data_IF_599735169372
#
_entry.id   IF_599735169372
#
_cell.length_a   1.000
_cell.length_b   1.000
_cell.length_c   1.000
_cell.angle_alpha   90.00
_cell.angle_beta   90.00
_cell.angle_gamma   90.00
#
_symmetry.space_group_name_H-M   'P 1'
#
loop_
_entity.id
_entity.type
_entity.pdbx_description
1 polymer ?
#
# COMPACT_ATOMS: atom_id res chain seq x y z
N UNK A 1 -17.97 51.35 -32.33
CA UNK A 1 -18.45 50.26 -30.44
C UNK A 1 -19.37 49.76 -30.30
N UNK A 2 -20.11 48.10 -29.93
CA UNK A 2 -21.04 47.88 -29.93
C UNK A 2 -21.44 46.91 -28.32
N UNK A 3 -22.51 47.03 -27.61
CA UNK A 3 -22.46 47.21 -26.64
C UNK A 3 -22.38 46.00 -26.09
N UNK A 4 -21.72 45.50 -24.48
CA UNK A 4 -21.48 44.32 -23.99
C UNK A 4 -22.96 44.19 -23.11
N UNK A 5 -23.29 42.60 -23.24
CA UNK A 5 -24.64 41.99 -23.11
C UNK A 5 -23.65 41.71 -21.75
N UNK A 6 -25.14 41.70 -20.47
CA UNK A 6 -24.75 40.74 -19.30
C UNK A 6 -25.72 39.61 -19.55
N UNK A 7 -24.69 38.97 -19.00
CA UNK A 7 -25.31 37.43 -18.76
C UNK A 7 -25.84 37.22 -16.91
N UNK A 8 -26.72 37.07 -16.70
CA UNK A 8 -27.05 36.73 -15.44
C UNK A 8 -27.44 35.38 -15.10
N UNK A 9 -26.63 34.92 -14.00
CA UNK A 9 -26.75 33.16 -14.03
C UNK A 9 -27.51 33.40 -12.96
N UNK A 10 -28.69 32.33 -12.95
CA UNK A 10 -29.38 32.40 -11.42
C UNK A 10 -28.97 31.28 -10.77
N UNK A 11 -29.11 31.73 -9.39
CA UNK A 11 -28.19 31.00 -8.17
C UNK A 11 -29.38 30.33 -7.69
N UNK A 12 -29.24 29.01 -7.78
CA UNK A 12 -29.66 27.87 -7.55
C UNK A 12 -30.32 27.79 -6.01
N UNK A 13 -31.14 27.91 -5.14
CA UNK A 13 -30.42 27.76 -3.55
C UNK A 13 -30.35 26.44 -2.89
N UNK A 14 -28.92 26.20 -1.96
CA UNK A 14 -29.14 25.04 -1.22
C UNK A 14 -29.84 24.37 -0.95
N UNK A 15 -30.44 23.38 -1.67
CA UNK A 15 -30.90 21.81 -0.67
C UNK A 15 -29.94 21.15 0.63
N UNK A 16 -30.96 21.93 1.70
CA UNK A 16 -30.25 20.82 2.90
C UNK A 16 -31.33 19.35 2.84
N UNK A 17 -30.25 18.41 2.83
CA UNK A 17 -30.28 17.63 3.15
C UNK A 17 -31.14 17.34 4.92
N UNK A 18 -31.60 16.56 5.53
CA UNK A 18 -32.65 16.41 6.57
C UNK A 18 -31.36 15.23 7.33
N UNK A 19 -30.45 15.93 8.07
CA UNK A 19 -29.84 14.89 8.84
C UNK A 19 -30.42 14.22 9.96
N UNK A 20 -30.82 13.07 9.66
CA UNK A 20 -31.57 11.78 10.48
C UNK A 20 -30.61 12.01 11.99
N UNK A 21 -31.79 11.93 12.75
CA UNK A 21 -30.88 11.91 14.42
C UNK A 21 -30.24 10.65 14.43
N UNK A 22 -28.94 10.87 14.88
CA UNK A 22 -27.83 10.77 15.16
C UNK A 22 -28.03 9.15 16.60
N UNK A 23 -28.47 8.06 15.64
CA UNK A 23 -28.53 6.86 17.04
C UNK A 23 -27.67 6.96 17.80
N UNK A 24 -27.98 6.38 19.51
CA UNK A 24 -26.78 6.78 20.57
C UNK A 24 -25.29 5.86 19.83
N UNK A 25 -24.41 6.66 20.32
CA UNK A 25 -23.36 6.13 20.13
C UNK A 25 -23.35 4.95 20.76
N UNK A 26 -22.76 4.01 20.52
CA UNK A 26 -22.61 2.79 21.53
C UNK A 26 -21.03 2.41 21.47
N UNK A 27 -20.90 2.32 23.10
CA UNK A 27 -19.66 2.63 23.85
C UNK A 27 -18.41 2.30 23.31
N UNK A 28 -17.92 3.66 22.66
CA UNK A 28 -16.55 4.23 22.23
C UNK A 28 -15.16 3.33 23.02
N UNK A 29 -15.50 2.08 23.61
CA UNK A 29 -13.78 1.38 23.96
C UNK A 29 -13.04 0.93 22.90
N UNK A 30 -12.44 1.27 22.16
CA UNK A 30 -11.33 0.50 21.27
C UNK A 30 -11.21 -0.63 21.70
N UNK A 31 -11.36 -1.74 21.01
CA UNK A 31 -11.03 -3.08 21.27
C UNK A 31 -9.08 -3.43 21.68
N UNK A 32 -8.53 -2.39 20.87
CA UNK A 32 -7.28 -2.26 21.62
C UNK A 32 -6.40 -0.84 21.69
N UNK A 33 -6.11 -0.50 22.35
CA UNK A 33 -5.07 1.11 22.27
C UNK A 33 -4.37 1.08 21.52
N UNK A 34 -4.08 2.15 20.45
CA UNK A 34 -3.47 2.26 19.46
C UNK A 34 -1.77 2.15 20.05
N UNK A 35 -0.86 1.69 19.21
CA UNK A 35 0.53 1.93 19.47
C UNK A 35 1.28 3.01 20.31
N UNK A 36 2.27 3.18 20.59
CA UNK A 36 2.85 4.44 20.92
C UNK A 36 4.21 4.48 20.73
N UNK A 37 4.78 5.76 19.42
CA UNK A 37 5.87 5.54 19.18
C UNK A 37 7.03 5.53 20.52
N UNK A 38 8.24 4.92 19.98
CA UNK A 38 9.24 5.60 21.00
C UNK A 38 10.31 6.37 20.47
N UNK A 39 10.29 6.57 19.29
CA UNK A 39 11.43 8.13 18.72
C UNK A 39 12.46 7.57 18.50
N UNK A 40 12.74 5.62 18.85
CA UNK A 40 13.99 5.20 17.49
C UNK A 40 14.26 5.77 16.56
N UNK A 41 13.70 6.04 15.66
CA UNK A 41 13.35 6.08 14.40
C UNK A 41 13.56 7.37 14.21
N UNK A 42 13.91 8.31 15.43
CA UNK A 42 14.36 9.86 15.11
C UNK A 42 16.20 10.13 14.80
N UNK A 43 16.79 8.93 15.33
CA UNK A 43 18.18 9.22 14.90
C UNK A 43 18.86 9.02 12.97
N UNK A 44 17.62 8.50 12.15
CA UNK A 44 17.66 8.47 10.85
C UNK A 44 17.41 9.32 10.32
N UNK A 45 17.50 9.93 9.18
CA UNK A 45 17.30 10.53 8.41
C UNK A 45 16.38 10.68 7.32
N UNK A 46 15.22 11.18 7.57
CA UNK A 46 13.96 11.09 7.36
C UNK A 46 13.25 12.42 6.97
N UNK A 47 12.59 12.80 6.32
CA UNK A 47 11.41 13.99 5.84
C UNK A 47 10.02 13.44 5.44
N UNK A 48 9.19 14.21 5.99
CA UNK A 48 7.80 14.01 5.19
C UNK A 48 7.69 14.22 3.52
N UNK A 49 7.12 13.71 3.02
CA UNK A 49 6.82 13.93 1.45
C UNK A 49 5.83 14.87 1.18
N UNK A 50 4.81 14.98 2.05
CA UNK A 50 3.64 15.76 1.28
C UNK A 50 2.88 15.78 3.39
N UNK A 51 2.45 16.72 3.89
CA UNK A 51 1.81 16.96 4.95
C UNK A 51 0.99 15.77 5.21
N UNK A 52 0.30 14.98 4.46
CA UNK A 52 -0.01 14.75 5.14
C UNK A 52 -0.45 13.16 4.88
N UNK A 53 0.45 12.92 3.81
CA UNK A 53 0.88 11.14 3.99
C UNK A 53 2.34 10.82 3.43
N UNK A 54 3.30 9.78 3.51
CA UNK A 54 4.65 9.60 3.07
C UNK A 54 5.38 10.10 4.07
N UNK A 55 6.49 9.17 4.19
CA UNK A 55 7.52 9.30 4.96
C UNK A 55 8.41 8.96 3.93
N UNK A 56 9.96 9.32 3.83
CA UNK A 56 11.41 8.82 2.93
C UNK A 56 12.00 8.60 4.01
N UNK A 57 13.39 7.72 3.78
CA UNK A 57 14.73 7.48 4.48
C UNK A 57 15.26 7.11 3.46
N UNK A 58 16.21 7.93 2.64
CA UNK A 58 17.07 8.08 1.92
C UNK A 58 18.05 7.19 2.10
N UNK A 59 18.88 7.00 3.71
CA UNK A 59 19.68 6.13 3.73
C UNK A 59 19.70 5.11 4.51
N UNK A 60 18.58 4.83 5.60
CA UNK A 60 18.52 3.76 6.39
C UNK A 60 18.38 2.96 5.24
N UNK A 61 18.72 1.55 6.32
CA UNK A 61 19.12 0.36 5.33
C UNK A 61 17.91 -0.78 6.17
N UNK A 62 16.85 -1.28 5.26
CA UNK A 62 15.99 -2.49 6.18
C UNK A 62 16.50 -3.47 6.75
N UNK A 63 17.49 -4.39 6.10
CA UNK A 63 18.69 -5.21 6.56
C UNK A 63 19.08 -4.90 7.43
N UNK A 64 19.59 -4.30 7.95
CA UNK A 64 20.90 -3.63 9.02
C UNK A 64 19.70 -3.45 9.84
N UNK A 65 18.75 -2.90 10.13
CA UNK A 65 17.04 -2.70 10.75
C UNK A 65 17.21 -4.17 11.29
N UNK A 66 16.73 -5.01 10.50
CA UNK A 66 16.32 -6.81 10.53
C UNK A 66 17.45 -7.13 11.66
N UNK A 67 18.70 -6.69 11.45
CA UNK A 67 20.43 -7.48 11.95
C UNK A 67 20.23 -6.68 13.55
N UNK A 68 19.84 -5.80 13.57
CA UNK A 68 20.67 -4.88 14.74
C UNK A 68 19.67 -5.07 15.94
N UNK A 69 20.74 -5.24 17.11
CA UNK A 69 19.90 -5.86 18.28
C UNK A 69 18.73 -5.28 18.95
N UNK A 70 18.46 -4.05 18.68
CA UNK A 70 17.22 -3.22 18.90
C UNK A 70 16.22 -3.46 17.76
N UNK A 71 16.44 -5.01 17.25
CA UNK A 71 15.56 -4.77 15.75
C UNK A 71 13.68 -4.85 16.02
N UNK A 72 13.52 -5.29 16.82
CA UNK A 72 11.87 -5.40 16.83
C UNK A 72 11.58 -4.10 17.85
N UNK A 73 12.25 -3.21 18.16
CA UNK A 73 12.13 -1.79 17.98
C UNK A 73 11.99 -0.92 17.20
N UNK A 74 12.96 -1.00 16.50
CA UNK A 74 12.98 -0.69 15.24
C UNK A 74 12.00 -1.02 14.25
N UNK A 75 11.37 -2.43 14.28
CA UNK A 75 10.39 -2.87 13.29
C UNK A 75 8.97 -2.50 13.70
N UNK A 76 9.17 -2.62 14.92
CA UNK A 76 7.98 -2.08 15.66
C UNK A 76 7.15 -0.53 15.20
N UNK A 77 8.93 0.64 16.01
CA UNK A 77 8.02 2.04 15.50
C UNK A 77 8.13 2.04 13.71
N UNK A 78 8.43 1.17 12.78
CA UNK A 78 8.55 1.32 11.75
C UNK A 78 6.60 1.03 10.78
N UNK A 79 6.60 0.22 11.74
CA UNK A 79 4.73 -0.32 11.27
C UNK A 79 4.04 0.63 12.08
N UNK A 80 3.71 1.33 13.29
CA UNK A 80 3.35 2.78 13.66
C UNK A 80 3.72 3.83 12.54
N UNK A 81 5.06 4.06 12.25
CA UNK A 81 4.98 5.18 11.34
C UNK A 81 4.65 5.12 9.68
N UNK A 82 4.87 3.49 9.35
CA UNK A 82 3.87 3.00 8.05
C UNK A 82 2.28 3.47 8.58
N UNK A 83 1.87 2.98 9.57
CA UNK A 83 0.21 3.32 9.37
C UNK A 83 -0.52 4.86 9.95
N UNK A 84 0.92 5.69 10.37
CA UNK A 84 0.52 7.37 10.57
C UNK A 84 0.52 7.69 9.42
N UNK A 85 1.90 7.47 8.58
CA UNK A 85 2.28 8.51 7.02
C UNK A 85 1.48 8.02 6.06
N UNK A 86 0.33 6.80 5.75
CA UNK A 86 0.23 5.62 5.05
C UNK A 86 0.79 5.20 4.12
N UNK A 87 2.15 5.81 3.67
CA UNK A 87 3.48 5.17 2.97
C UNK A 87 4.94 5.68 3.45
N UNK A 88 5.70 4.55 3.39
CA UNK A 88 6.85 5.09 3.89
C UNK A 88 7.95 4.33 2.75
N UNK A 89 8.66 4.94 2.08
CA UNK A 89 10.29 5.05 0.64
C UNK A 89 11.49 4.97 1.93
N UNK A 90 12.10 3.69 1.41
CA UNK A 90 13.21 3.53 1.90
C UNK A 90 14.39 3.26 0.30
N UNK A 91 15.35 4.33 0.04
CA UNK A 91 15.86 4.40 -1.23
C UNK A 91 17.60 3.57 -1.27
N UNK A 92 18.14 3.07 0.01
CA UNK A 92 19.06 2.50 -0.13
C UNK A 92 18.65 0.90 -0.08
N UNK A 93 18.37 0.58 -0.67
CA UNK A 93 17.82 -0.87 -0.36
C UNK A 93 18.13 -2.04 -1.50
N UNK A 94 19.92 -1.66 -1.51
CA UNK A 94 20.64 -2.33 -2.52
C UNK A 94 20.84 -4.15 -2.14
N UNK A 95 20.74 -4.24 -1.17
CA UNK A 95 20.79 -5.65 -0.19
C UNK A 95 19.97 -6.34 0.29
N UNK A 96 18.46 -6.17 -0.31
CA UNK A 96 17.26 -6.67 0.37
C UNK A 96 16.93 -7.67 -0.89
N UNK A 97 17.31 -8.90 -0.22
CA UNK A 97 16.24 -10.08 -1.21
C UNK A 97 15.14 -10.59 -0.73
N UNK A 98 14.83 -11.46 -1.28
CA UNK A 98 13.31 -11.87 -1.42
C UNK A 98 13.26 -12.15 0.16
N UNK A 99 13.67 -13.33 0.81
CA UNK A 99 13.95 -13.80 2.03
C UNK A 99 13.64 -12.66 3.27
N UNK A 100 14.46 -11.15 2.66
CA UNK A 100 14.79 -10.21 3.75
C UNK A 100 13.58 -9.60 4.22
N UNK A 101 12.75 -9.70 2.25
CA UNK A 101 11.59 -8.71 2.29
C UNK A 101 10.16 -9.67 2.95
N UNK A 102 10.47 -10.55 2.81
CA UNK A 102 9.53 -11.88 3.62
C UNK A 102 9.53 -11.74 5.24
N UNK A 103 10.70 -11.65 5.57
CA UNK A 103 11.19 -11.96 7.42
C UNK A 103 10.44 -10.22 7.54
N UNK A 104 10.80 -9.45 6.85
CA UNK A 104 10.11 -7.66 6.87
C UNK A 104 8.83 -7.83 6.83
N UNK A 105 7.93 -8.32 5.67
CA UNK A 105 6.58 -8.07 6.53
C UNK A 105 6.26 -9.12 7.09
N UNK A 106 6.17 -10.32 7.32
CA UNK A 106 5.75 -11.04 8.71
C UNK A 106 6.17 -10.26 9.71
N UNK A 107 7.04 -9.81 10.02
CA UNK A 107 7.41 -9.15 11.75
C UNK A 107 6.74 -7.83 11.76
N UNK A 108 6.42 -6.90 10.57
CA UNK A 108 5.73 -5.99 10.79
C UNK A 108 4.68 -6.25 11.47
N UNK A 109 4.05 -7.15 10.72
CA UNK A 109 2.35 -7.64 10.73
C UNK A 109 2.43 -7.99 12.96
N UNK A 110 3.38 -9.02 12.72
CA UNK A 110 3.42 -9.74 14.49
C UNK A 110 4.03 -8.62 15.47
N UNK A 111 4.67 -7.35 14.99
CA UNK A 111 4.64 -6.27 16.13
C UNK A 111 4.09 -5.55 16.39
N UNK A 112 3.45 -5.45 15.22
CA UNK A 112 1.88 -4.49 15.30
C UNK A 112 0.31 -5.06 15.76
N UNK A 113 0.52 -6.77 16.23
CA UNK A 113 -0.35 -7.25 16.57
C UNK A 113 -1.47 -8.13 15.07
N UNK A 114 -0.88 -8.63 14.48
CA UNK A 114 -1.87 -9.18 13.74
C UNK A 114 -2.14 -10.38 14.46
N UNK A 115 -3.38 -11.57 13.94
CA UNK A 115 -3.47 -12.57 14.58
C UNK A 115 -2.72 -13.73 13.97
N UNK A 116 -2.08 -14.49 15.04
CA UNK A 116 -1.17 -15.48 14.89
C UNK A 116 -1.69 -16.63 13.48
N UNK A 117 -3.00 -16.55 13.26
CA UNK A 117 -3.72 -17.25 12.07
C UNK A 117 -3.47 -16.67 10.93
N UNK A 118 -2.94 -15.42 10.99
CA UNK A 118 -2.17 -14.35 10.16
C UNK A 118 -0.99 -14.72 8.97
N UNK A 119 -0.51 -14.97 8.11
CA UNK A 119 0.82 -15.02 7.84
C UNK A 119 1.01 -14.45 6.50
N UNK A 120 2.08 -14.95 5.88
CA UNK A 120 2.48 -14.01 4.10
C UNK A 120 1.18 -14.33 2.95
N UNK A 121 0.66 -13.54 2.76
CA UNK A 121 -0.47 -13.69 1.70
C UNK A 121 -0.03 -14.95 0.37
N UNK A 122 -0.44 -15.83 -0.02
CA UNK A 122 -0.57 -16.80 -0.86
C UNK A 122 -0.99 -16.11 -2.42
N UNK A 123 -0.94 -15.47 -3.14
CA UNK A 123 -2.05 -15.54 -4.17
C UNK A 123 -2.50 -16.10 -5.01
N UNK A 124 -3.82 -16.27 -5.58
CA UNK A 124 -4.52 -17.63 -5.42
C UNK A 124 -4.37 -17.97 -7.37
N UNK A 125 -3.86 -16.42 -7.72
CA UNK A 125 -3.65 -16.71 -9.32
C UNK A 125 -1.86 -16.95 -9.92
N UNK A 126 -1.48 -16.11 -8.72
CA UNK A 126 0.24 -16.04 -9.40
C UNK A 126 1.16 -16.79 -8.01
N UNK A 127 1.01 -18.08 -8.30
CA UNK A 127 1.67 -18.83 -7.11
C UNK A 127 2.55 -19.50 -8.21
N UNK A 128 3.67 -20.27 -7.62
CA UNK A 128 4.63 -21.40 -7.70
C UNK A 128 4.38 -22.53 -8.62
N UNK A 129 2.55 -22.82 -8.64
CA UNK A 129 1.88 -23.92 -9.31
C UNK A 129 1.99 -23.99 -10.44
N UNK A 130 2.00 -22.34 -11.05
CA UNK A 130 1.33 -21.83 -12.64
C UNK A 130 2.71 -22.04 -13.03
N UNK A 131 2.85 -21.90 -14.68
CA UNK A 131 3.85 -22.26 -15.75
C UNK A 131 4.83 -20.87 -15.65
N UNK A 132 4.13 -19.96 -15.01
CA UNK A 132 4.61 -18.30 -15.00
C UNK A 132 4.77 -17.71 -13.94
N UNK A 133 4.18 -18.48 -12.98
CA UNK A 133 4.19 -17.88 -10.83
C UNK A 133 6.27 -17.68 -11.21
N UNK A 134 6.15 -16.74 -9.63
CA UNK A 134 7.92 -17.32 -9.66
C UNK A 134 7.24 -18.39 -8.24
N UNK A 135 8.55 -19.00 -8.64
CA UNK A 135 9.09 -20.37 -7.41
C UNK A 135 8.44 -20.30 -6.19
N UNK A 136 8.77 -18.88 -5.60
CA UNK A 136 8.35 -18.44 -4.53
C UNK A 136 6.63 -18.06 -4.53
N UNK A 137 5.80 -18.86 -3.08
CA UNK A 137 4.49 -18.34 -3.51
C UNK A 137 4.09 -17.41 -2.67
N UNK A 138 4.95 -16.42 -1.74
CA UNK A 138 4.53 -15.81 -1.05
C UNK A 138 5.01 -14.19 -1.68
N UNK A 139 5.77 -14.10 -2.68
CA UNK A 139 5.76 -13.39 -3.37
C UNK A 139 5.48 -12.99 -4.58
N UNK A 140 4.80 -12.21 -5.31
CA UNK A 140 3.96 -11.64 -6.06
C UNK A 140 4.85 -10.65 -6.84
N UNK A 141 5.24 -11.53 -8.03
CA UNK A 141 6.25 -10.73 -9.00
C UNK A 141 5.26 -9.79 -10.36
N UNK A 142 5.27 -8.53 -9.99
CA UNK A 142 4.43 -7.67 -10.77
C UNK A 142 5.58 -7.73 -12.26
N UNK A 143 5.49 -7.93 -13.62
CA UNK A 143 6.25 -8.21 -14.53
C UNK A 143 5.48 -7.72 -16.10
N UNK A 144 5.55 -6.77 -16.67
CA UNK A 144 4.72 -6.36 -17.86
C UNK A 144 4.84 -7.87 -18.98
N UNK A 145 5.86 -8.06 -19.20
CA UNK A 145 6.41 -9.59 -19.84
C UNK A 145 5.82 -10.35 -19.48
N UNK A 146 5.26 -10.84 -18.35
CA UNK A 146 4.84 -12.10 -18.26
C UNK A 146 3.21 -11.84 -17.51
N UNK A 147 2.62 -10.65 -17.93
CA UNK A 147 1.04 -10.42 -18.07
C UNK A 147 0.99 -10.73 -19.65
N UNK A 148 2.03 -9.91 -20.67
CA UNK A 148 1.73 -10.31 -21.65
C UNK A 148 2.15 -11.65 -22.42
N UNK A 149 2.44 -12.55 -22.08
CA UNK A 149 2.30 -14.11 -22.08
C UNK A 149 1.50 -14.61 -21.50
N UNK A 150 1.24 -14.49 -19.86
CA UNK A 150 0.15 -15.15 -19.46
C UNK A 150 -1.62 -14.33 -20.40
N UNK A 151 -1.97 -13.27 -20.56
CA UNK A 151 -2.96 -13.19 -21.47
C UNK A 151 -3.20 -12.96 -22.86
N UNK A 152 -2.20 -12.91 -23.19
CA UNK A 152 -2.13 -13.70 -24.92
C UNK A 152 -3.47 -13.74 -25.88
N UNK A 153 -3.88 -14.35 -25.00
CA UNK A 153 -5.05 -15.35 -25.80
C UNK A 153 -6.68 -14.78 -25.27
N UNK A 154 -6.52 -13.89 -24.33
CA UNK A 154 -7.51 -13.34 -23.55
C UNK A 154 -7.85 -11.78 -24.34
N UNK A 155 -7.26 -11.68 -25.49
CA UNK A 155 -7.52 -10.47 -26.23
C UNK A 155 -9.12 -10.52 -27.51
N UNK A 156 -10.00 -11.40 -26.54
CA UNK A 156 -11.38 -11.41 -27.20
C UNK A 156 -12.03 -10.28 -26.49
N UNK A 157 -12.40 -9.21 -27.39
CA UNK A 157 -12.76 -7.75 -27.27
C UNK A 157 -14.02 -7.78 -25.99
N UNK A 158 -15.00 -8.83 -26.39
CA UNK A 158 -16.13 -9.41 -26.00
C UNK A 158 -16.41 -9.53 -24.27
N UNK A 159 -15.78 -9.94 -23.95
CA UNK A 159 -15.51 -9.95 -22.27
C UNK A 159 -15.11 -8.76 -21.72
N UNK A 160 -16.47 -8.30 -20.67
CA UNK A 160 -16.27 -7.18 -19.85
C UNK A 160 -15.23 -7.52 -18.77
N UNK A 161 -14.30 -6.86 -19.08
CA UNK A 161 -12.68 -6.34 -17.92
C UNK A 161 -13.45 -6.27 -16.68
N UNK A 162 -14.09 -7.28 -15.59
CA UNK A 162 -13.84 -7.43 -14.34
C UNK A 162 -13.02 -6.58 -13.50
N UNK A 163 -12.47 -5.84 -14.00
CA UNK A 163 -11.00 -5.48 -13.02
C UNK A 163 -11.31 -3.98 -13.02
N UNK A 164 -10.69 -3.86 -11.44
CA UNK A 164 -10.30 -2.80 -10.82
C UNK A 164 -8.95 -2.46 -10.29
N UNK A 165 -8.42 -3.02 -11.13
CA UNK A 165 -6.51 -2.74 -10.80
C UNK A 165 -6.46 -1.79 -11.25
N UNK A 166 -6.79 -1.10 -12.19
CA UNK A 166 -6.83 0.52 -12.32
C UNK A 166 -7.52 1.45 -11.72
N UNK A 167 -8.07 1.12 -10.89
CA UNK A 167 -9.06 2.24 -10.16
C UNK A 167 -8.78 2.30 -8.74
N UNK A 168 -8.61 3.28 -8.19
CA UNK A 168 -8.43 3.33 -6.33
C UNK A 168 -8.86 1.82 -5.73
N UNK A 169 -8.00 1.23 -5.07
CA UNK A 169 -8.05 -0.19 -4.09
C UNK A 169 -6.71 0.18 -3.32
N UNK A 170 -7.60 -1.17 -1.89
CA UNK A 170 -6.48 -1.39 -1.46
C UNK A 170 -6.78 -2.98 -1.46
N UNK A 171 -5.41 -4.06 -1.49
CA UNK A 171 -5.11 -4.88 -1.49
C UNK A 171 -5.70 -5.99 -0.65
N UNK A 172 -6.32 -7.18 -1.29
CA UNK A 172 -6.88 -8.43 -0.76
C UNK A 172 -8.06 -8.00 0.30
N UNK A 173 -8.78 -7.02 0.36
CA UNK A 173 -9.94 -6.33 1.03
C UNK A 173 -11.28 -7.63 1.11
N UNK A 174 -10.94 -8.75 0.16
CA UNK A 174 -11.94 -9.87 0.79
C UNK A 174 -11.81 -11.19 1.58
N UNK A 175 -10.98 -11.21 2.08
CA UNK A 175 -10.10 -12.19 3.11
C UNK A 175 -10.70 -11.44 4.48
N UNK A 176 -10.91 -12.67 5.47
CA UNK A 176 -11.35 -12.25 6.76
C UNK A 176 -10.57 -11.79 7.64
N UNK A 177 -9.61 -11.84 7.22
CA UNK A 177 -8.07 -11.15 8.22
C UNK A 177 -7.33 -10.72 6.81
N UNK A 178 -7.84 -9.07 6.37
CA UNK A 178 -7.30 -8.50 4.71
C UNK A 178 -5.89 -8.03 5.38
N UNK A 179 -5.19 -7.85 4.37
CA UNK A 179 -3.47 -7.49 4.37
C UNK A 179 -3.40 -5.64 5.04
N UNK A 180 -2.33 -5.96 6.31
CA UNK A 180 -1.88 -5.26 6.72
C UNK A 180 -0.88 -4.12 6.30
N UNK A 181 0.01 -4.74 5.63
CA UNK A 181 0.90 -4.48 4.75
C UNK A 181 1.09 -4.91 3.70
N UNK A 182 1.76 -4.13 3.01
CA UNK A 182 2.50 -4.04 1.41
C UNK A 182 3.53 -3.84 1.63
N UNK A 183 4.50 -4.72 0.84
CA UNK A 183 6.17 -4.22 0.63
C UNK A 183 6.10 -4.09 -1.05
N UNK A 184 6.41 -3.04 -1.63
CA UNK A 184 6.89 -2.94 -3.23
C UNK A 184 8.35 -2.94 -2.86
N UNK A 185 8.78 -3.59 -4.16
CA UNK A 185 10.43 -3.56 -3.71
C UNK A 185 10.57 -3.85 -5.68
N UNK A 186 11.23 -2.22 -6.28
CA UNK A 186 11.34 -1.94 -7.43
C UNK A 186 13.25 -3.04 -8.12
N UNK A 187 13.26 -3.87 -8.83
CA UNK A 187 13.98 -4.51 -9.41
C UNK A 187 14.01 -4.70 -10.71
N UNK A 188 13.55 -4.03 -11.72
CA UNK A 188 13.45 -3.03 -13.21
C UNK A 188 12.99 -2.20 -13.06
N UNK A 189 13.71 -0.68 -13.54
CA UNK A 189 12.43 0.21 -13.68
C UNK A 189 12.54 0.34 -15.54
N UNK A 190 11.62 1.12 -16.27
CA UNK A 190 11.56 1.55 -17.44
C UNK A 190 12.56 2.90 -17.22
N UNK A 191 13.05 2.65 -18.39
CA UNK A 191 13.48 4.38 -18.90
C UNK A 191 12.62 5.38 -18.94
N UNK A 192 11.55 5.42 -19.26
CA UNK A 192 10.52 5.89 -18.90
C UNK A 192 9.71 5.92 -17.76
N UNK A 193 9.55 6.70 -17.24
CA UNK A 193 8.61 6.57 -15.53
C UNK A 193 7.68 5.95 -15.40
N UNK A 194 7.29 4.76 -14.69
CA UNK A 194 6.13 4.16 -14.56
C UNK A 194 5.13 4.36 -14.32
N UNK A 195 4.54 5.91 -14.75
CA UNK A 195 3.47 6.91 -14.16
C UNK A 195 2.65 7.01 -15.09
N UNK A 196 3.37 6.85 -16.39
CA UNK A 196 2.72 7.49 -17.74
C UNK A 196 2.33 6.26 -18.58
N UNK A 197 1.48 6.26 -18.72
CA UNK A 197 0.19 5.13 -20.24
C UNK A 197 0.88 6.54 -21.38
N UNK A 198 1.50 6.13 -22.06
CA UNK A 198 1.54 6.91 -23.75
C UNK A 198 0.55 5.86 -24.01
N UNK A 199 -1.26 6.92 -24.58
CA UNK A 199 -2.22 6.09 -25.05
C UNK A 199 -1.56 5.18 -26.53
#
# INVERSE_FOLDING_TARGET
MAPSAQVENPATPPTTIPVGKAAPAASETLQRQPLKLSGVLDQYESFDVTPVIGREFPKANLKEWLRAPNSDELIRELAITVSRRGVVFFRAQDDLDNDTQKELAQRLGELSGKPSTSGLHIHPVSNSQREYGDKDNEISVISSEGHKKIYKNRFNADRKKQSHKEGWHSDITFEPVPSDYAILRLTELPKTGGGEYSL
#
